data_IF_974954268264
#
_entry.id   IF_974954268264
#
_cell.length_a   1.000
_cell.length_b   1.000
_cell.length_c   1.000
_cell.angle_alpha   90.00
_cell.angle_beta   90.00
_cell.angle_gamma   90.00
#
_symmetry.space_group_name_H-M   'P 1'
#
loop_
_entity.id
_entity.type
_entity.pdbx_description
1 polymer ?
#
# COMPACT_ATOMS: atom_id res chain seq x y z
N UNK A 1 -33.12 -19.65 9.84
CA UNK A 1 -32.04 -18.71 9.93
C UNK A 1 -32.22 -18.17 8.45
N UNK A 2 -33.10 -17.36 7.69
CA UNK A 2 -32.71 -17.62 6.01
C UNK A 2 -31.51 -16.55 6.00
N UNK A 3 -30.33 -16.91 5.07
CA UNK A 3 -29.43 -16.25 5.04
C UNK A 3 -29.93 -14.80 3.46
N UNK A 4 -29.92 -13.97 5.05
CA UNK A 4 -30.02 -12.44 3.79
C UNK A 4 -29.14 -12.56 3.21
N UNK A 5 -29.04 -12.61 1.60
CA UNK A 5 -27.92 -12.37 0.75
C UNK A 5 -27.46 -10.54 1.15
N UNK A 6 -26.95 -10.15 1.97
CA UNK A 6 -26.00 -9.00 1.55
C UNK A 6 -25.75 -8.76 0.15
N UNK A 7 -26.67 -7.13 -0.30
CA UNK A 7 -26.22 -6.63 -1.56
C UNK A 7 -24.44 -6.34 -1.70
N UNK A 8 -23.90 -7.00 -2.53
CA UNK A 8 -22.81 -6.18 -2.87
C UNK A 8 -22.86 -5.43 -3.28
N UNK A 9 -21.81 -4.25 -2.98
CA UNK A 9 -21.76 -2.89 -2.96
C UNK A 9 -21.03 -2.87 -4.35
N UNK A 10 -21.70 -2.05 -5.41
CA UNK A 10 -20.90 -1.65 -6.89
C UNK A 10 -19.25 -1.99 -6.72
N UNK A 11 -19.20 -0.42 -5.35
CA UNK A 11 -17.55 -0.09 -5.84
C UNK A 11 -16.82 -1.27 -5.32
N UNK A 12 -17.31 -2.33 -4.52
CA UNK A 12 -16.19 -3.25 -4.03
C UNK A 12 -15.98 -4.20 -5.04
N UNK A 13 -16.63 -4.70 -5.73
CA UNK A 13 -16.12 -5.24 -7.15
C UNK A 13 -15.49 -4.83 -7.88
N UNK A 14 -15.57 -3.09 -8.57
CA UNK A 14 -14.53 -2.62 -9.47
C UNK A 14 -13.32 -2.09 -8.47
N UNK A 15 -13.65 -2.58 -7.34
CA UNK A 15 -11.80 -2.13 -6.39
C UNK A 15 -10.98 -3.50 -6.21
N UNK A 16 -12.24 -4.11 -5.76
CA UNK A 16 -11.85 -6.00 -6.22
C UNK A 16 -10.97 -6.15 -7.09
N UNK A 17 -11.41 -5.88 -9.00
CA UNK A 17 -10.96 -6.23 -9.95
C UNK A 17 -9.56 -5.64 -10.31
N UNK A 18 -9.75 -4.21 -9.52
CA UNK A 18 -8.83 -2.87 -9.68
C UNK A 18 -7.30 -4.12 -9.12
N UNK A 19 -7.72 -4.34 -7.66
CA UNK A 19 -6.29 -5.01 -6.79
C UNK A 19 -5.62 -6.22 -7.26
N UNK A 20 -7.02 -7.17 -8.07
CA UNK A 20 -6.38 -8.08 -9.09
C UNK A 20 -5.22 -7.60 -10.31
N UNK A 21 -5.71 -6.74 -11.10
CA UNK A 21 -4.78 -6.21 -12.09
C UNK A 21 -4.10 -5.58 -11.89
N UNK A 22 -3.88 -4.59 -10.63
CA UNK A 22 -3.14 -4.32 -10.13
C UNK A 22 -1.37 -5.28 -9.39
N UNK A 23 -1.98 -6.20 -8.56
CA UNK A 23 -1.59 -7.41 -8.26
C UNK A 23 -0.69 -8.75 -8.94
N UNK A 24 -1.39 -9.06 -9.57
CA UNK A 24 -1.07 -10.08 -10.26
C UNK A 24 0.19 -9.63 -10.85
N UNK A 25 0.13 -8.41 -12.43
CA UNK A 25 1.44 -8.21 -12.78
C UNK A 25 2.73 -7.86 -11.57
N UNK A 26 2.45 -7.72 -10.82
CA UNK A 26 3.74 -6.93 -9.25
C UNK A 26 4.09 -8.68 -9.35
N UNK A 27 3.19 -9.40 -8.69
CA UNK A 27 3.81 -10.83 -8.33
C UNK A 27 4.88 -11.26 -9.74
N UNK A 28 4.45 -11.28 -10.80
CA UNK A 28 4.75 -11.79 -11.72
C UNK A 28 5.97 -11.31 -11.92
N UNK A 29 6.15 -10.00 -12.24
CA UNK A 29 7.67 -9.16 -12.28
C UNK A 29 8.88 -9.82 -11.40
N UNK A 30 7.72 -9.78 -9.96
CA UNK A 30 8.89 -9.91 -8.82
C UNK A 30 9.66 -10.87 -8.78
N UNK A 31 9.37 -12.20 -9.63
CA UNK A 31 9.97 -13.34 -9.98
C UNK A 31 11.39 -13.18 -10.23
N UNK A 32 11.47 -12.64 -11.46
CA UNK A 32 12.76 -12.08 -12.04
C UNK A 32 14.00 -11.36 -11.33
N UNK A 33 13.43 -10.96 -10.43
CA UNK A 33 14.25 -9.73 -9.84
C UNK A 33 14.70 -10.47 -8.70
N UNK A 34 14.15 -11.45 -8.13
CA UNK A 34 14.82 -12.34 -7.12
C UNK A 34 16.20 -12.85 -7.56
N UNK A 35 16.42 -13.01 -8.29
CA UNK A 35 17.88 -14.00 -8.72
C UNK A 35 19.18 -12.90 -8.77
N UNK A 36 18.68 -11.42 -8.97
CA UNK A 36 19.72 -10.40 -8.36
C UNK A 36 20.95 -9.83 -7.30
N UNK A 37 21.29 -8.91 -7.53
CA UNK A 37 21.90 -8.80 -6.50
C UNK A 37 21.41 -8.64 -4.85
N UNK A 38 21.95 -8.65 -3.73
CA UNK A 38 21.44 -8.73 -2.12
C UNK A 38 20.39 -6.98 -2.03
N UNK A 39 20.79 -6.27 -2.80
CA UNK A 39 19.88 -4.83 -2.33
C UNK A 39 18.78 -5.29 -3.14
N UNK A 40 18.96 -5.37 -4.41
CA UNK A 40 17.85 -5.99 -5.21
C UNK A 40 16.24 -6.83 -4.74
N UNK A 41 17.25 -7.70 -4.29
CA UNK A 41 16.34 -8.93 -3.52
C UNK A 41 15.31 -8.35 -2.75
N UNK A 42 15.96 -7.35 -1.65
CA UNK A 42 14.80 -6.74 -0.35
C UNK A 42 14.07 -6.07 -1.58
N UNK A 43 14.17 -5.44 -2.55
CA UNK A 43 13.05 -4.62 -3.31
C UNK A 43 12.28 -5.52 -3.67
N UNK A 44 12.63 -6.58 -4.35
CA UNK A 44 11.74 -7.60 -5.04
C UNK A 44 10.62 -7.88 -4.05
N UNK A 45 11.57 -8.35 -2.45
CA UNK A 45 10.85 -9.38 -1.19
C UNK A 45 9.48 -7.99 -0.99
N UNK A 46 10.12 -6.78 -0.92
CA UNK A 46 8.63 -5.89 -1.19
C UNK A 46 7.62 -5.91 -1.59
N UNK A 47 8.31 -5.87 -3.22
CA UNK A 47 7.62 -6.04 -4.38
C UNK A 47 6.40 -6.84 -3.78
N UNK A 48 7.15 -8.08 -3.82
CA UNK A 48 6.33 -9.38 -3.94
C UNK A 48 4.95 -9.47 -2.18
N UNK A 49 5.37 -8.85 -1.39
CA UNK A 49 4.58 -8.66 -0.22
C UNK A 49 3.12 -7.48 -0.32
N UNK A 50 3.59 -6.77 -1.35
CA UNK A 50 2.51 -5.76 -1.88
C UNK A 50 2.07 -6.25 -3.04
N UNK A 51 1.73 -7.45 -3.91
CA UNK A 51 1.65 -7.90 -5.17
C UNK A 51 0.69 -8.85 -4.34
N UNK A 52 1.45 -9.68 -3.09
CA UNK A 52 0.49 -10.60 -2.38
C UNK A 52 -0.80 -10.48 -2.07
N UNK A 53 -0.77 -9.06 -0.98
CA UNK A 53 -1.73 -7.87 -0.21
C UNK A 53 -2.44 -7.96 -1.30
N UNK A 54 -2.61 -6.91 -2.56
CA UNK A 54 -3.05 -6.64 -3.30
C UNK A 54 -4.09 -8.05 -4.06
N UNK A 55 -3.24 -9.00 -3.82
CA UNK A 55 -4.16 -10.45 -4.47
C UNK A 55 -4.78 -10.59 -3.82
N UNK A 56 -4.59 -11.10 -2.16
CA UNK A 56 -5.04 -11.31 -1.42
C UNK A 56 -6.37 -10.50 -0.96
N UNK A 57 -6.31 -9.48 -0.78
CA UNK A 57 -7.54 -8.06 -0.47
C UNK A 57 -8.43 -8.32 -1.84
N UNK A 58 -8.00 -8.12 -2.98
CA UNK A 58 -8.62 -8.10 -4.30
C UNK A 58 -9.79 -9.80 -4.21
N UNK A 59 -9.26 -10.67 -3.60
CA UNK A 59 -10.15 -12.12 -3.43
C UNK A 59 -11.03 -11.92 -2.10
N UNK A 60 -10.69 -11.47 -1.09
CA UNK A 60 -11.16 -11.26 0.22
C UNK A 60 -12.57 -10.15 0.11
N UNK A 61 -12.24 -9.33 -0.67
CA UNK A 61 -13.00 -8.07 -1.46
C UNK A 61 -14.11 -8.75 -2.01
N UNK A 62 -13.94 -9.80 -3.02
CA UNK A 62 -14.77 -10.52 -3.74
C UNK A 62 -15.79 -11.77 -2.85
N UNK A 63 -15.30 -12.05 -2.40
CA UNK A 63 -15.84 -13.12 -1.56
C UNK A 63 -16.34 -12.61 0.20
N UNK A 64 -16.45 -10.91 -0.15
CA UNK A 64 -17.15 -10.40 1.24
C UNK A 64 -16.64 -10.74 2.35
N UNK A 65 -15.64 -11.32 2.71
CA UNK A 65 -14.83 -11.90 4.12
C UNK A 65 -14.28 -10.35 4.76
N UNK A 66 -14.07 -10.87 5.91
CA UNK A 66 -13.78 -9.86 7.03
C UNK A 66 -12.52 -9.33 6.94
N UNK A 67 -11.79 -10.33 6.57
CA UNK A 67 -10.03 -10.43 6.00
C UNK A 67 -10.05 -9.43 4.68
N UNK A 68 -10.44 -9.56 4.09
CA UNK A 68 -10.88 -8.67 3.13
C UNK A 68 -10.54 -7.13 3.16
N UNK A 69 -11.39 -7.02 4.14
CA UNK A 69 -11.55 -5.65 4.60
C UNK A 69 -10.71 -5.02 4.65
N UNK A 70 -9.85 -5.64 6.01
CA UNK A 70 -8.54 -5.28 6.55
C UNK A 70 -7.54 -4.98 5.49
N UNK A 71 -7.30 -6.03 5.27
CA UNK A 71 -6.19 -6.16 3.70
C UNK A 71 -6.53 -4.98 2.77
N UNK A 72 -7.87 -4.75 2.12
CA UNK A 72 -7.59 -4.05 1.41
C UNK A 72 -7.58 -1.94 1.76
N UNK A 73 -8.42 -1.89 2.67
CA UNK A 73 -7.77 -0.48 4.11
C UNK A 73 -6.54 -0.84 3.88
N UNK A 74 -5.84 -2.20 4.32
CA UNK A 74 -4.29 -1.50 4.53
C UNK A 74 -4.05 -1.35 3.27
N UNK A 75 -4.09 -1.91 2.43
CA UNK A 75 -3.40 -1.58 0.73
C UNK A 75 -3.67 -0.03 0.55
N UNK A 76 -4.69 0.29 0.24
CA UNK A 76 -5.42 1.94 0.51
C UNK A 76 -4.41 2.88 1.43
N UNK A 77 -4.29 2.75 2.41
CA UNK A 77 -3.72 3.49 3.88
C UNK A 77 -2.11 3.17 3.18
N UNK A 78 -1.07 2.02 3.01
CA UNK A 78 0.21 2.34 2.66
C UNK A 78 0.33 2.71 1.49
N UNK A 79 -0.50 2.60 0.25
CA UNK A 79 -0.34 3.47 -0.63
C UNK A 79 -0.50 4.88 -0.47
N UNK A 80 -1.25 5.36 0.46
CA UNK A 80 -1.16 6.78 0.89
C UNK A 80 -0.01 7.30 1.30
N UNK A 81 0.49 6.21 2.41
CA UNK A 81 1.51 6.53 3.38
C UNK A 81 2.93 6.65 2.39
N UNK A 82 3.02 5.53 1.51
CA UNK A 82 4.24 5.22 0.28
C UNK A 82 4.30 6.59 -0.33
N UNK A 83 3.60 7.19 -0.94
CA UNK A 83 3.22 8.31 -2.20
C UNK A 83 3.12 9.50 -1.25
N UNK A 84 3.05 9.83 0.17
CA UNK A 84 3.64 10.86 1.19
C UNK A 84 5.16 10.32 1.20
N UNK A 85 5.75 9.56 1.36
CA UNK A 85 7.26 9.68 1.56
C UNK A 85 7.84 9.57 0.24
N UNK A 86 7.47 9.04 -1.25
CA UNK A 86 7.94 9.42 -1.94
C UNK A 86 7.65 11.49 -2.59
N UNK A 87 6.84 11.93 -1.90
CA UNK A 87 7.02 13.11 -2.21
C UNK A 87 8.01 13.79 -1.35
N UNK A 88 8.13 13.30 0.19
CA UNK A 88 8.99 14.41 0.69
C UNK A 88 10.21 13.89 0.58
N UNK A 89 10.75 12.58 -0.81
CA UNK A 89 11.82 11.58 -0.61
C UNK A 89 12.33 12.75 -1.77
N UNK A 90 11.26 13.38 -2.91
CA UNK A 90 11.59 13.92 -4.10
C UNK A 90 11.91 15.12 -3.23
N UNK A 91 11.60 15.68 -2.41
CA UNK A 91 11.36 17.20 -1.95
C UNK A 91 13.01 17.74 -1.53
N UNK A 92 13.16 16.75 -0.41
CA UNK A 92 15.00 16.63 -0.23
C UNK A 92 15.63 16.45 -1.05
N UNK A 93 15.55 15.35 -2.28
CA UNK A 93 16.71 15.17 -3.36
C UNK A 93 16.23 16.45 -3.97
N UNK A 94 15.51 17.28 -4.32
CA UNK A 94 15.87 18.04 -5.19
C UNK A 94 16.66 19.22 -4.59
N UNK A 95 16.33 19.58 -2.96
CA UNK A 95 17.03 20.61 -2.19
C UNK A 95 18.81 20.31 -2.67
N UNK A 96 18.77 18.42 -2.56
CA UNK A 96 20.16 18.33 -2.30
C UNK A 96 21.04 17.84 -3.50
N UNK A 97 20.28 17.44 -4.78
CA UNK A 97 20.84 17.03 -5.74
C UNK A 97 20.77 18.24 -6.81
N UNK A 98 20.01 19.28 -6.58
CA UNK A 98 20.03 20.11 -7.85
C UNK A 98 19.25 19.94 -9.23
N UNK A 99 18.24 18.74 -8.65
CA UNK A 99 17.44 18.36 -9.70
C UNK A 99 16.81 19.32 -10.35
N UNK A 100 16.47 19.13 -11.53
CA UNK A 100 15.76 20.41 -12.94
C UNK A 100 14.33 20.71 -12.06
N UNK A 101 13.91 21.43 -11.21
CA UNK A 101 12.56 21.82 -10.91
C UNK A 101 11.35 21.91 -11.77
N UNK A 102 11.51 21.52 -12.66
CA UNK A 102 10.32 20.87 -13.53
C UNK A 102 10.33 19.88 -13.71
N UNK A 103 10.67 18.25 -13.49
CA UNK A 103 10.60 17.42 -13.40
C UNK A 103 9.94 17.24 -11.91
N UNK A 104 10.84 17.73 -10.97
CA UNK A 104 10.52 17.69 -9.28
C UNK A 104 8.34 17.75 -9.57
N UNK A 105 8.33 18.94 -10.11
CA UNK A 105 7.02 19.52 -9.66
C UNK A 105 6.35 18.54 -10.70
N UNK A 106 6.18 17.90 -11.51
CA UNK A 106 5.91 17.11 -12.33
C UNK A 106 5.42 15.61 -11.22
N UNK A 107 6.28 14.95 -10.52
CA UNK A 107 6.68 14.34 -9.75
C UNK A 107 5.51 14.33 -8.50
N UNK A 108 5.67 15.21 -8.03
CA UNK A 108 4.61 15.95 -6.96
C UNK A 108 3.69 15.88 -7.21
N UNK A 109 2.67 16.53 -8.05
CA UNK A 109 1.43 16.64 -8.53
C UNK A 109 1.02 15.39 -8.99
N UNK A 110 1.72 13.97 -9.75
CA UNK A 110 1.33 13.68 -9.92
C UNK A 110 1.03 11.81 -9.07
N UNK A 111 1.79 12.34 -7.82
CA UNK A 111 1.61 11.51 -6.48
C UNK A 111 0.58 12.27 -5.36
N UNK A 112 0.63 13.33 -5.49
CA UNK A 112 -0.54 14.39 -4.55
C UNK A 112 -2.04 13.49 -5.38
N UNK A 113 -2.15 13.69 -6.66
CA UNK A 113 -3.68 13.30 -7.09
C UNK A 113 -3.43 12.27 -6.80
N UNK A 114 -2.81 11.21 -6.80
CA UNK A 114 -2.61 9.38 -6.85
C UNK A 114 -3.19 9.80 -5.10
N UNK A 115 -2.49 10.23 -4.10
CA UNK A 115 -3.06 10.38 -2.48
C UNK A 115 -4.37 11.01 -2.63
N UNK A 116 -4.83 11.38 -2.94
CA UNK A 116 -6.43 11.92 -3.24
C UNK A 116 -7.36 11.17 -3.50
N UNK A 117 -7.18 10.54 -4.89
CA UNK A 117 -7.56 9.56 -5.08
C UNK A 117 -7.95 8.12 -3.86
N UNK A 118 -6.96 7.61 -3.57
CA UNK A 118 -6.31 6.69 -2.28
C UNK A 118 -6.94 6.79 -1.13
N UNK A 119 -7.46 8.37 -0.85
CA UNK A 119 -8.32 8.28 0.19
C UNK A 119 -9.67 9.01 0.07
N UNK A 120 -10.05 8.99 -1.10
CA UNK A 120 -11.11 8.81 -1.08
C UNK A 120 -11.92 7.44 -0.97
N UNK A 121 -11.46 6.44 -1.61
CA UNK A 121 -11.24 4.66 -1.83
C UNK A 121 -11.41 4.20 -0.28
N UNK A 122 -9.96 4.69 0.57
CA UNK A 122 -10.14 4.68 1.67
C UNK A 122 -11.33 5.25 2.51
N UNK A 123 -11.96 6.32 2.35
CA UNK A 123 -13.20 6.57 2.87
C UNK A 123 -14.11 5.48 2.56
N UNK A 124 -14.42 5.62 1.70
CA UNK A 124 -15.03 4.25 0.90
C UNK A 124 -15.27 3.30 1.53
N UNK A 125 -14.39 2.01 2.43
CA UNK A 125 -14.47 1.74 2.91
C UNK A 125 -14.98 1.83 4.15
N UNK A 126 -15.13 2.67 4.26
CA UNK A 126 -15.98 3.06 6.04
C UNK A 126 -17.49 3.24 5.62
N UNK A 127 -17.45 3.55 4.35
CA UNK A 127 -19.37 3.65 4.56
C UNK A 127 -20.11 2.58 5.36
N UNK A 128 -21.14 3.07 5.20
CA UNK A 128 -21.68 1.62 6.46
C UNK A 128 -22.29 0.27 5.37
N UNK A 129 -22.93 0.64 4.44
CA UNK A 129 -22.92 -0.17 3.63
C UNK A 129 -22.14 -1.64 2.88
N UNK A 130 -20.56 -0.72 3.02
CA UNK A 130 -19.33 -1.37 2.96
C UNK A 130 -19.22 -2.36 4.16
N UNK A 131 -19.31 -1.53 5.32
CA UNK A 131 -18.76 -2.32 6.59
C UNK A 131 -20.32 -2.85 6.86
N UNK A 132 -20.92 -3.31 6.83
CA UNK A 132 -22.07 -4.34 6.46
C UNK A 132 -22.20 -5.32 5.58
N UNK A 133 -21.89 -5.11 4.65
CA UNK A 133 -21.02 -6.37 3.73
C UNK A 133 -19.92 -7.09 3.96
N UNK A 134 -19.38 -6.43 4.82
CA UNK A 134 -17.91 -7.19 5.01
C UNK A 134 -18.21 -7.64 7.25
N UNK A 135 -19.48 -7.27 7.14
CA UNK A 135 -19.46 -7.54 8.58
C UNK A 135 -18.70 -6.60 9.81
N UNK A 136 -18.48 -6.08 9.54
CA UNK A 136 -17.25 -5.08 10.27
C UNK A 136 -18.04 -3.71 10.93
N UNK A 137 -19.31 -3.63 10.82
CA UNK A 137 -20.25 -2.41 11.54
C UNK A 137 -19.98 -1.72 12.76
N UNK A 138 -19.20 -2.48 14.01
CA UNK A 138 -18.47 -2.33 15.04
C UNK A 138 -17.20 -1.09 14.78
N UNK A 139 -16.68 -1.47 14.22
CA UNK A 139 -15.39 -0.95 13.81
C UNK A 139 -15.45 0.78 13.76
N UNK A 140 -15.14 1.26 14.55
CA UNK A 140 -14.84 3.12 14.41
C UNK A 140 -14.06 3.46 13.91
N UNK A 141 -14.18 4.24 12.80
CA UNK A 141 -13.81 4.68 11.77
C UNK A 141 -12.28 5.10 12.35
N UNK A 142 -12.10 5.64 13.28
CA UNK A 142 -10.85 6.76 13.76
C UNK A 142 -9.65 5.47 14.23
N UNK A 143 -10.00 4.62 15.38
CA UNK A 143 -9.63 3.47 15.15
C UNK A 143 -8.96 2.78 14.32
N UNK A 144 -9.46 2.67 13.79
CA UNK A 144 -9.19 1.57 12.72
C UNK A 144 -7.79 2.84 11.68
N UNK A 145 -8.66 3.88 11.23
CA UNK A 145 -7.47 4.98 11.02
C UNK A 145 -5.55 4.82 11.22
N UNK A 146 -6.11 4.95 13.19
CA UNK A 146 -4.89 5.01 14.21
C UNK A 146 -4.51 3.76 13.77
N UNK A 147 -4.60 2.42 13.17
CA UNK A 147 -4.35 1.00 13.77
C UNK A 147 -3.96 1.07 11.92
N UNK A 148 -4.67 1.25 11.04
CA UNK A 148 -3.94 0.91 9.92
C UNK A 148 -2.64 1.76 9.59
N UNK A 149 -2.09 3.12 9.73
CA UNK A 149 -1.61 4.07 9.78
C UNK A 149 -0.14 3.83 10.99
N UNK A 150 -0.77 3.26 12.01
CA UNK A 150 0.10 2.87 13.05
C UNK A 150 1.52 1.72 12.86
N UNK A 151 0.09 0.79 11.71
CA UNK A 151 1.03 -0.41 10.92
C UNK A 151 2.19 0.31 10.16
N UNK A 152 1.63 0.97 9.10
CA UNK A 152 2.28 1.80 8.37
C UNK A 152 3.72 2.26 8.64
N UNK A 153 3.38 3.13 9.82
CA UNK A 153 4.73 3.90 10.40
C UNK A 153 6.12 2.68 11.22
N UNK A 154 5.08 1.15 11.18
CA UNK A 154 6.18 0.74 12.39
C UNK A 154 6.91 -0.11 10.68
N UNK A 155 6.26 -0.37 9.79
CA UNK A 155 6.78 -0.93 8.32
C UNK A 155 7.76 0.19 8.37
N UNK A 156 7.45 1.33 7.97
CA UNK A 156 8.37 2.21 7.19
C UNK A 156 10.28 2.04 8.65
N UNK A 157 9.95 2.36 9.99
CA UNK A 157 10.66 2.17 10.77
C UNK A 157 11.75 1.36 10.50
N UNK A 158 10.73 -0.11 10.39
CA UNK A 158 11.77 -1.16 10.61
C UNK A 158 12.23 -1.18 8.69
N UNK A 159 11.81 -0.70 7.74
CA UNK A 159 12.49 -0.54 6.53
C UNK A 159 13.68 0.04 6.29
N UNK A 160 13.51 1.61 7.33
CA UNK A 160 14.65 2.35 7.58
C UNK A 160 15.86 1.77 8.25
N UNK A 161 15.46 0.96 9.18
CA UNK A 161 16.29 0.43 10.34
C UNK A 161 17.10 -0.77 9.59
N UNK A 162 16.50 -1.66 9.00
CA UNK A 162 17.20 -2.72 8.17
C UNK A 162 18.20 -1.59 7.18
N UNK A 163 17.89 -0.91 6.36
CA UNK A 163 18.79 -0.25 5.37
C UNK A 163 19.93 0.15 6.17
N UNK A 164 19.18 1.08 6.85
CA UNK A 164 20.81 1.54 7.84
C UNK A 164 21.85 0.86 8.06
N UNK A 165 21.13 -0.63 9.02
CA UNK A 165 22.46 -1.23 9.31
C UNK A 165 23.24 -2.12 8.22
N UNK A 166 22.37 -2.12 6.82
CA UNK A 166 23.53 -2.99 5.76
C UNK A 166 24.09 -1.76 5.30
N UNK A 167 23.77 -0.73 4.89
CA UNK A 167 25.01 0.47 4.81
C UNK A 167 25.74 0.85 5.99
N UNK A 168 25.60 0.72 6.78
CA UNK A 168 27.00 0.45 7.91
C UNK A 168 27.89 -0.64 7.97
N UNK A 169 27.67 -2.10 7.63
CA UNK A 169 27.99 -3.19 7.33
C UNK A 169 29.36 -2.91 5.97
N UNK A 170 28.41 -2.21 5.00
CA UNK A 170 29.21 -1.80 3.79
C UNK A 170 30.27 -1.12 3.87
N UNK A 171 30.52 0.13 5.26
CA UNK A 171 31.45 0.52 4.99
C UNK A 171 32.58 -0.27 5.68
N UNK A 172 32.14 -1.05 6.92
CA UNK A 172 33.44 -1.61 7.63
C UNK A 172 34.16 -2.64 6.69
N UNK A 173 33.44 -3.41 5.21
CA UNK A 173 34.30 -4.06 5.09
C UNK A 173 35.17 -3.29 3.57
N UNK A 174 35.56 -1.98 3.85
CA UNK A 174 36.12 -1.18 2.72
C UNK A 174 37.09 -0.54 3.55
N UNK A 175 37.18 -0.58 4.95
CA UNK A 175 38.26 0.05 6.07
C UNK A 175 39.35 -0.87 6.55
#
# INVERSE_FOLDING_TARGET
MGNIVKKKPMGINILSILALINGIPIVIMTRDSMYTSDYRKLIAISFLFIGILAVSSGIGMLLGKKWGWWLGSFYYAYAISRYFNTIITVGVMVVRSQLLISDATTYIIKYGIRIVIHCFILLYFFKNDVKEYFNVVHCSKLKTILILFGICIAIFGISTLTMYIISNRGNIAIS
#
